data_IF_227747424912
#
_entry.id   IF_227747424912
#
_cell.length_a   1.000
_cell.length_b   1.000
_cell.length_c   1.000
_cell.angle_alpha   90.00
_cell.angle_beta   90.00
_cell.angle_gamma   90.00
#
_symmetry.space_group_name_H-M   'P 1'
#
loop_
_entity.id
_entity.type
_entity.pdbx_description
1 polymer ?
#
# COMPACT_ATOMS: atom_id res chain seq x y z
N UNK A 1 34.16 -7.89 -9.49
CA UNK A 1 33.56 -6.97 -8.17
C UNK A 1 31.23 -7.37 -8.04
N UNK A 2 31.22 -6.90 -9.55
CA UNK A 2 29.86 -6.35 -9.87
C UNK A 2 29.14 -8.31 -10.49
N UNK A 3 30.03 -8.92 -11.04
CA UNK A 3 29.46 -10.70 -10.99
C UNK A 3 28.85 -11.26 -9.60
N UNK A 4 29.69 -10.92 -8.32
CA UNK A 4 29.00 -11.53 -7.32
C UNK A 4 27.76 -10.79 -6.90
N UNK A 5 27.72 -9.61 -6.89
CA UNK A 5 26.07 -8.79 -6.50
C UNK A 5 25.27 -9.47 -6.64
N UNK A 6 25.60 -9.63 -8.35
CA UNK A 6 24.23 -9.90 -9.23
C UNK A 6 23.85 -11.15 -8.88
N UNK A 7 25.40 -12.07 -8.33
CA UNK A 7 24.66 -13.79 -8.35
C UNK A 7 23.79 -13.69 -6.89
N UNK A 8 24.61 -12.88 -5.66
CA UNK A 8 23.60 -12.69 -4.32
C UNK A 8 22.10 -12.19 -4.10
N UNK A 9 22.22 -11.28 -5.21
CA UNK A 9 20.74 -10.95 -5.33
C UNK A 9 19.81 -11.81 -6.35
N UNK A 10 20.20 -12.71 -7.05
CA UNK A 10 19.58 -13.75 -7.66
C UNK A 10 19.29 -14.41 -6.44
N UNK A 11 20.36 -14.58 -5.64
CA UNK A 11 19.85 -16.02 -4.69
C UNK A 11 18.26 -15.29 -3.78
N UNK A 12 18.86 -14.28 -3.41
CA UNK A 12 18.08 -13.33 -2.45
C UNK A 12 16.52 -12.99 -2.96
N UNK A 13 16.07 -13.37 -4.69
CA UNK A 13 15.10 -13.47 -5.15
C UNK A 13 14.36 -15.14 -5.35
N UNK A 14 15.25 -15.85 -5.37
CA UNK A 14 15.06 -17.35 -5.42
C UNK A 14 14.74 -17.51 -3.78
N UNK A 15 15.23 -17.23 -2.58
CA UNK A 15 14.09 -17.17 -1.43
C UNK A 15 13.15 -16.63 -1.40
N UNK A 16 13.33 -15.52 -1.65
CA UNK A 16 11.96 -14.97 -2.01
C UNK A 16 10.65 -15.40 -2.55
N UNK A 17 11.09 -15.83 -3.84
CA UNK A 17 9.87 -16.39 -4.35
C UNK A 17 9.94 -17.89 -3.93
N UNK A 18 10.63 -18.81 -2.82
CA UNK A 18 10.33 -19.78 -2.04
C UNK A 18 9.60 -19.53 -0.80
N UNK A 19 9.88 -18.22 0.02
CA UNK A 19 8.89 -17.63 0.90
C UNK A 19 7.40 -17.46 0.29
N UNK A 20 7.42 -16.75 -0.63
CA UNK A 20 6.42 -16.37 -1.44
C UNK A 20 5.67 -17.51 -1.69
N UNK A 21 6.26 -18.47 -2.45
CA UNK A 21 5.65 -20.21 -2.64
C UNK A 21 5.21 -20.82 -1.50
N UNK A 22 5.87 -20.61 -0.19
CA UNK A 22 5.56 -21.00 0.92
C UNK A 22 3.91 -20.35 1.14
N UNK A 23 3.95 -18.87 1.60
CA UNK A 23 2.87 -18.09 1.84
C UNK A 23 2.03 -18.74 0.77
N UNK A 24 2.15 -18.65 -0.63
CA UNK A 24 1.04 -19.45 -1.91
C UNK A 24 0.13 -20.75 -1.41
N UNK A 25 1.40 -21.47 -1.05
CA UNK A 25 0.26 -22.81 0.16
C UNK A 25 -0.19 -22.15 1.44
N UNK A 26 0.09 -21.37 2.02
CA UNK A 26 -0.20 -21.00 2.73
C UNK A 26 -2.65 -20.47 2.41
N UNK A 27 -3.23 -21.05 3.46
CA UNK A 27 -4.81 -20.75 3.39
C UNK A 27 -5.31 -19.03 3.09
N UNK A 28 -3.93 -18.36 3.53
CA UNK A 28 -4.05 -16.89 3.67
C UNK A 28 -4.11 -16.24 2.71
N UNK A 29 -3.60 -16.61 1.79
CA UNK A 29 -3.76 -15.44 0.40
C UNK A 29 -4.94 -15.34 -0.50
N UNK A 30 -5.40 -16.23 0.14
CA UNK A 30 -6.80 -16.07 -0.83
C UNK A 30 -7.53 -14.90 0.22
N UNK A 31 -7.47 -15.03 1.28
CA UNK A 31 -8.42 -13.84 2.18
C UNK A 31 -7.74 -12.60 1.63
N UNK A 32 -6.50 -12.74 2.04
CA UNK A 32 -5.73 -11.44 1.84
C UNK A 32 -6.16 -10.34 0.09
N UNK A 33 -5.55 -11.56 -0.85
CA UNK A 33 -5.60 -11.00 -2.31
C UNK A 33 -7.53 -10.41 -2.10
N UNK A 34 -8.43 -11.01 -1.92
CA UNK A 34 -9.85 -10.25 -1.54
C UNK A 34 -10.21 -9.44 -0.95
N UNK A 35 -9.37 -9.14 0.18
CA UNK A 35 -9.22 -8.20 1.01
C UNK A 35 -8.63 -6.46 0.52
N UNK A 36 -7.38 -7.26 0.23
CA UNK A 36 -6.83 -6.09 -0.93
C UNK A 36 -7.17 -5.73 -2.08
N UNK A 37 -7.92 -6.79 -2.86
CA UNK A 37 -9.02 -5.83 -3.97
C UNK A 37 -9.98 -4.93 -3.71
N UNK A 38 -10.65 -5.35 -2.13
CA UNK A 38 -12.09 -4.94 -2.27
C UNK A 38 -11.36 -3.34 -0.91
N UNK A 39 -9.84 -3.22 -1.05
CA UNK A 39 -9.52 -1.73 -0.10
C UNK A 39 -9.04 -0.94 -0.92
N UNK A 40 -7.89 -1.83 -1.96
CA UNK A 40 -6.87 -0.88 -3.25
C UNK A 40 -7.71 0.19 -4.06
N UNK A 41 -7.06 1.55 -3.71
CA UNK A 41 -7.77 2.65 -4.34
C UNK A 41 -7.78 2.59 -5.74
N UNK A 42 -9.06 3.32 -6.21
CA UNK A 42 -9.46 3.03 -7.83
C UNK A 42 -9.05 3.67 -8.50
N UNK A 43 -8.29 3.47 -9.86
CA UNK A 43 -8.58 2.35 -10.18
C UNK A 43 -7.70 1.31 -9.91
N UNK A 44 -7.63 0.39 -9.53
CA UNK A 44 -7.16 -0.78 -9.43
C UNK A 44 -6.09 -1.77 -10.25
N UNK A 45 -5.95 -1.35 -11.28
CA UNK A 45 -4.91 -2.07 -12.62
C UNK A 45 -4.09 -1.37 -12.18
N UNK A 46 -4.14 0.03 -12.40
CA UNK A 46 -2.91 1.18 -12.21
C UNK A 46 -2.59 1.16 -10.52
N UNK A 47 -2.99 1.47 -10.03
CA UNK A 47 -2.17 1.18 -8.57
C UNK A 47 -1.60 -0.19 -8.22
N UNK A 48 -2.09 -1.09 -8.60
CA UNK A 48 -1.20 -2.55 -8.74
C UNK A 48 -0.14 -2.66 -9.36
N UNK A 49 0.21 -2.08 -10.90
CA UNK A 49 1.27 -1.85 -11.49
C UNK A 49 2.36 -1.16 -10.71
N UNK A 50 1.67 -0.20 -10.14
CA UNK A 50 2.75 1.26 -9.72
C UNK A 50 3.10 0.56 -8.36
N UNK A 51 2.42 -0.34 -7.69
CA UNK A 51 2.65 -0.60 -6.38
C UNK A 51 3.84 -1.58 -6.29
N UNK A 52 3.34 -3.01 -7.56
CA UNK A 52 4.42 -3.90 -7.67
C UNK A 52 6.11 -3.46 -8.30
N UNK A 53 5.23 -2.44 -8.83
CA UNK A 53 6.89 -1.66 -9.20
C UNK A 53 8.07 -1.05 -8.15
N UNK A 54 7.42 0.02 -7.26
CA UNK A 54 8.22 0.56 -6.15
C UNK A 54 8.14 -0.51 -5.23
N UNK A 55 7.63 -1.26 -4.84
CA UNK A 55 8.12 -2.32 -4.04
C UNK A 55 9.75 -2.83 -4.62
N UNK A 56 9.21 -3.55 -5.87
CA UNK A 56 10.36 -4.10 -6.30
C UNK A 56 11.65 -2.63 -6.70
N UNK A 57 11.80 -1.76 -6.42
CA UNK A 57 12.86 -0.29 -6.55
C UNK A 57 13.21 0.02 -5.16
N UNK A 58 12.09 -0.26 -4.07
CA UNK A 58 12.38 -0.17 -3.31
C UNK A 58 13.27 -1.61 -2.32
N UNK A 59 12.75 -2.98 -3.15
CA UNK A 59 13.74 -3.91 -2.44
C UNK A 59 15.02 -3.50 -3.00
N UNK A 60 14.96 -3.49 -4.22
CA UNK A 60 16.52 -3.15 -4.97
C UNK A 60 17.92 -2.47 -4.02
N UNK A 61 17.06 -0.96 -4.12
CA UNK A 61 17.78 -0.11 -3.26
C UNK A 61 17.78 -0.57 -1.70
N UNK A 62 17.11 -0.96 -0.88
CA UNK A 62 17.72 -1.99 0.35
C UNK A 62 18.85 -2.57 0.25
N UNK A 63 18.56 -3.60 -1.28
CA UNK A 63 20.10 -4.75 -1.15
C UNK A 63 21.05 -3.56 -1.54
N UNK A 64 21.02 -2.63 -2.90
CA UNK A 64 22.25 -2.16 -2.80
C UNK A 64 22.95 -1.37 -2.17
N UNK A 65 21.96 -0.38 -1.05
CA UNK A 65 22.65 0.48 -0.24
C UNK A 65 22.66 0.27 1.00
N UNK A 66 22.06 -1.09 1.24
CA UNK A 66 21.45 -1.45 3.24
C UNK A 66 22.66 -2.47 2.92
N UNK A 67 23.19 -3.49 2.39
CA UNK A 67 23.54 -5.00 2.34
C UNK A 67 24.95 -4.59 2.87
N UNK A 68 25.44 -3.79 3.56
CA UNK A 68 26.89 -3.16 4.21
C UNK A 68 26.98 -3.08 5.31
N UNK A 69 25.29 -2.81 5.57
CA UNK A 69 25.07 -1.59 7.09
C UNK A 69 25.23 -3.20 7.86
N UNK A 70 25.63 -2.70 8.84
CA UNK A 70 26.06 -2.87 9.96
C UNK A 70 24.62 -4.09 10.56
N UNK A 71 24.59 -4.97 11.56
CA UNK A 71 23.08 -5.16 11.71
C UNK A 71 22.19 -4.72 12.49
N UNK A 72 23.14 -4.24 13.81
CA UNK A 72 22.14 -3.42 14.78
C UNK A 72 21.40 -2.07 14.04
N UNK A 73 22.06 -1.74 12.92
CA UNK A 73 21.68 -0.33 12.38
C UNK A 73 20.49 -1.10 11.39
N UNK A 74 20.56 -2.35 10.60
CA UNK A 74 19.60 -2.95 9.67
C UNK A 74 18.16 -3.06 10.79
N UNK A 75 18.55 -3.70 12.33
CA UNK A 75 17.10 -4.17 12.81
C UNK A 75 16.59 -2.94 13.74
N UNK A 76 17.11 -1.84 13.97
CA UNK A 76 16.62 -0.47 13.75
C UNK A 76 15.77 0.29 12.88
N UNK A 77 16.24 -0.15 11.39
CA UNK A 77 15.63 0.51 10.03
C UNK A 77 14.54 -0.52 10.01
N UNK A 78 14.69 -1.48 10.43
CA UNK A 78 13.08 -2.40 9.96
C UNK A 78 12.14 -2.37 11.24
N UNK A 79 12.80 -2.22 12.34
CA UNK A 79 11.75 -1.81 13.34
C UNK A 79 10.66 -0.48 12.93
N UNK A 80 11.64 0.62 12.59
CA UNK A 80 11.16 1.89 11.98
C UNK A 80 10.16 1.38 11.09
N UNK A 81 10.62 1.02 9.71
CA UNK A 81 10.22 0.55 8.55
C UNK A 81 8.84 -0.23 8.97
N UNK A 82 8.78 -1.44 9.89
CA UNK A 82 7.49 -1.85 10.47
C UNK A 82 6.27 -0.48 11.35
N UNK A 83 6.68 0.23 11.89
CA UNK A 83 6.00 0.98 12.56
C UNK A 83 5.57 2.42 11.45
N UNK A 84 6.31 2.49 10.71
CA UNK A 84 5.89 3.48 9.61
C UNK A 84 4.86 2.59 8.59
N UNK A 85 4.54 1.18 8.34
CA UNK A 85 3.65 0.60 8.10
C UNK A 85 2.73 0.40 8.50
N UNK A 86 2.79 0.07 10.14
CA UNK A 86 1.64 -0.19 10.76
C UNK A 86 1.12 1.15 11.05
N UNK A 87 1.59 2.87 11.20
CA UNK A 87 0.88 3.89 11.18
C UNK A 87 0.39 4.14 9.83
N UNK A 88 0.99 4.41 9.02
CA UNK A 88 0.76 4.15 7.38
C UNK A 88 -0.68 3.50 7.03
N UNK A 89 -0.89 2.17 7.75
CA UNK A 89 -1.89 1.54 7.05
C UNK A 89 -3.35 2.25 8.24
N UNK A 90 -2.96 2.30 9.52
CA UNK A 90 -3.97 2.48 10.04
C UNK A 90 -4.64 4.48 9.55
N UNK A 91 -3.97 4.78 9.44
CA UNK A 91 -3.93 6.41 8.15
C UNK A 91 -4.76 6.26 7.01
N UNK A 92 -4.13 5.09 6.21
CA UNK A 92 -4.82 5.02 5.20
C UNK A 92 -6.37 4.46 5.32
N UNK A 93 -6.48 3.33 6.53
CA UNK A 93 -7.63 2.80 6.38
C UNK A 93 -9.15 3.82 7.24
N UNK A 94 -8.20 4.68 7.67
CA UNK A 94 -9.22 5.90 8.02
C UNK A 94 -9.65 6.98 7.32
N UNK A 95 -8.55 6.76 6.39
CA UNK A 95 -9.28 8.28 5.25
C UNK A 95 -9.94 7.25 4.45
N UNK A 96 -9.30 6.34 3.95
CA UNK A 96 -10.44 5.09 2.80
C UNK A 96 -11.52 4.79 3.60
N UNK A 97 -12.09 4.63 4.71
CA UNK A 97 -13.10 5.17 5.53
C UNK A 97 -14.02 6.07 5.93
N UNK A 98 -13.42 7.19 5.83
CA UNK A 98 -13.78 8.51 5.69
C UNK A 98 -14.67 9.37 3.97
N UNK A 99 -13.20 9.04 3.40
CA UNK A 99 -13.76 8.87 2.13
C UNK A 99 -14.13 8.13 0.78
N UNK A 100 -14.52 6.99 0.89
CA UNK A 100 -14.43 5.98 0.46
C UNK A 100 -15.90 5.56 0.20
N UNK A 101 -16.89 5.48 -0.47
CA UNK A 101 -18.10 4.79 -0.47
C UNK A 101 -18.43 4.11 -0.97
N UNK A 102 -19.48 2.61 -1.05
CA UNK A 102 -19.54 1.66 -2.08
C UNK A 102 -21.30 2.03 -2.23
N UNK A 103 -21.96 2.37 -3.26
CA UNK A 103 -22.77 2.92 -3.63
C UNK A 103 -24.22 1.54 -3.57
N UNK A 104 -23.26 0.24 -3.66
CA UNK A 104 -24.28 -0.83 -3.72
C UNK A 104 -23.74 -2.10 -4.31
N UNK A 105 -24.38 -2.84 -4.73
CA UNK A 105 -23.70 -4.46 -5.36
C UNK A 105 -23.55 -3.89 -7.09
N UNK A 106 -22.93 -4.05 -6.90
CA UNK A 106 -22.12 -4.39 -8.69
C UNK A 106 -21.88 -2.65 -9.09
N UNK A 107 -21.59 -1.90 -8.16
CA UNK A 107 -21.07 -0.23 -8.53
C UNK A 107 -19.78 -0.52 -8.26
N UNK A 108 -18.69 0.60 -8.91
CA UNK A 108 -17.37 1.08 -7.79
C UNK A 108 -17.50 1.65 -6.77
N UNK A 109 -16.51 1.56 -5.94
CA UNK A 109 -16.32 2.34 -4.99
C UNK A 109 -15.92 3.58 -5.62
N UNK A 110 -16.30 4.16 -4.49
CA UNK A 110 -16.42 6.22 -5.21
C UNK A 110 -15.64 6.73 -4.25
N UNK A 111 -14.39 7.49 -4.77
CA UNK A 111 -14.18 8.76 -3.65
C UNK A 111 -14.20 9.87 -3.59
N UNK A 112 -14.81 10.20 -2.55
CA UNK A 112 -15.72 11.73 -2.10
C UNK A 112 -14.72 12.99 -2.04
N UNK A 113 -14.99 14.05 -1.87
CA UNK A 113 -14.08 15.13 -1.68
C UNK A 113 -14.76 15.95 -0.37
N UNK A 114 -13.53 16.72 -0.03
CA UNK A 114 -13.92 17.21 1.08
C UNK A 114 -14.39 18.74 1.12
N UNK A 115 -14.81 19.03 -0.39
CA UNK A 115 -14.82 20.26 -0.58
C UNK A 115 -16.86 20.13 -1.69
N UNK A 116 -17.71 20.64 -1.27
CA UNK A 116 -18.59 20.45 -1.92
C UNK A 116 -18.90 21.55 -2.54
N UNK A 117 -19.45 21.30 -3.85
CA UNK A 117 -19.55 22.38 -4.78
C UNK A 117 -20.34 23.59 -4.02
N UNK A 118 -20.54 24.75 -4.94
CA UNK A 118 -21.27 25.69 -4.27
C UNK A 118 -22.49 25.63 -4.44
N UNK A 119 -23.31 25.25 -5.79
CA UNK A 119 -24.32 25.04 -6.16
C UNK A 119 -25.21 23.98 -5.35
N UNK A 120 -24.15 22.65 -5.10
CA UNK A 120 -25.15 21.55 -4.35
C UNK A 120 -25.15 22.25 -2.98
N UNK A 121 -24.00 22.79 -2.10
CA UNK A 121 -23.85 23.80 -1.00
C UNK A 121 -24.97 24.18 -0.77
N UNK A 122 -26.04 25.11 -1.47
CA UNK A 122 -27.45 26.10 -1.76
C UNK A 122 -27.85 25.11 -1.28
N UNK A 123 -28.34 23.65 -2.02
CA UNK A 123 -29.15 23.13 -1.58
C UNK A 123 -29.47 22.20 -0.32
N UNK A 124 -28.24 21.99 0.35
CA UNK A 124 -27.80 21.17 1.71
C UNK A 124 -28.45 21.77 2.69
N UNK A 125 -29.50 20.98 3.46
CA UNK A 125 -30.14 20.90 4.25
C UNK A 125 -30.61 20.04 5.53
N UNK A 126 -31.11 20.22 6.70
CA UNK A 126 -30.93 19.33 7.66
C UNK A 126 -31.59 17.76 7.01
N UNK A 127 -32.77 18.13 6.06
CA UNK A 127 -33.49 17.18 5.42
C UNK A 127 -33.00 16.42 4.06
N UNK A 128 -31.50 17.17 3.66
CA UNK A 128 -30.94 16.64 2.30
C UNK A 128 -29.53 16.95 2.67
N UNK A 129 -28.70 15.88 2.73
CA UNK A 129 -27.92 15.65 3.16
C UNK A 129 -26.97 15.32 1.91
N UNK A 130 -25.41 15.40 2.07
CA UNK A 130 -24.46 14.96 0.99
C UNK A 130 -24.55 13.29 0.28
N UNK A 131 -25.13 12.81 1.16
CA UNK A 131 -25.36 11.54 0.54
C UNK A 131 -26.46 11.27 -0.29
N UNK A 132 -28.17 11.92 -0.17
CA UNK A 132 -28.98 12.53 -1.05
C UNK A 132 -28.76 13.29 -2.14
N UNK A 133 -27.75 13.73 -2.34
CA UNK A 133 -26.89 14.65 -3.46
C UNK A 133 -26.28 13.47 -4.32
N UNK A 134 -25.09 13.15 -3.73
CA UNK A 134 -25.07 12.17 -4.26
C UNK A 134 -25.82 11.00 -4.67
N UNK A 135 -26.82 10.31 -4.29
CA UNK A 135 -27.92 9.69 -5.25
C UNK A 135 -28.43 9.72 -6.07
N UNK A 136 -28.79 10.97 -6.19
CA UNK A 136 -29.73 11.74 -7.02
C UNK A 136 -28.89 12.35 -8.23
N UNK A 137 -27.64 12.58 -7.94
CA UNK A 137 -26.40 12.96 -8.85
C UNK A 137 -25.90 11.30 -9.87
N UNK A 138 -26.98 10.13 -9.98
CA UNK A 138 -26.08 8.94 -10.35
C UNK A 138 -25.10 8.47 -9.72
N UNK A 139 -24.75 8.75 -8.27
CA UNK A 139 -23.33 8.45 -8.13
C UNK A 139 -22.11 9.53 -8.69
N UNK A 140 -22.43 10.40 -9.38
CA UNK A 140 -20.77 11.09 -9.94
C UNK A 140 -20.49 12.03 -8.30
N UNK A 141 -19.35 11.34 -8.38
CA UNK A 141 -18.74 12.53 -7.25
C UNK A 141 -18.58 13.95 -7.79
N UNK A 142 -18.50 14.48 -9.42
CA UNK A 142 -18.06 15.62 -9.89
C UNK A 142 -19.31 16.43 -9.71
N UNK A 143 -20.89 15.89 -9.95
CA UNK A 143 -21.98 16.74 -9.47
C UNK A 143 -21.91 17.12 -8.34
N UNK A 144 -21.16 16.60 -7.12
CA UNK A 144 -21.29 17.04 -5.70
C UNK A 144 -20.11 17.71 -5.04
N UNK A 145 -18.81 16.91 -5.31
CA UNK A 145 -17.61 17.74 -5.10
C UNK A 145 -17.47 18.56 -5.96
N UNK A 146 -16.00 19.28 -5.38
CA UNK A 146 -15.06 20.13 -6.73
C UNK A 146 -14.39 19.16 -7.18
N UNK A 147 -13.92 19.09 -8.22
CA UNK A 147 -12.64 18.18 -8.81
C UNK A 147 -11.37 17.78 -8.05
N UNK A 148 -10.90 19.59 -7.87
CA UNK A 148 -9.87 19.66 -7.18
C UNK A 148 -9.84 18.49 -5.81
N UNK A 149 -11.26 18.78 -5.32
CA UNK A 149 -10.78 18.19 -3.99
C UNK A 149 -11.10 16.54 -4.06
N UNK A 150 -11.57 15.97 -4.69
CA UNK A 150 -11.72 14.39 -5.17
C UNK A 150 -10.27 14.14 -5.91
N UNK A 151 -9.80 15.02 -6.36
CA UNK A 151 -7.96 14.80 -7.01
C UNK A 151 -7.13 14.69 -5.70
N UNK A 152 -7.04 15.50 -4.98
CA UNK A 152 -6.67 15.62 -3.62
C UNK A 152 -6.17 14.42 -2.55
N UNK A 153 -7.57 14.14 -2.20
CA UNK A 153 -8.56 12.90 -1.77
C UNK A 153 -7.57 12.03 -2.27
N UNK A 154 -7.86 11.65 -3.95
CA UNK A 154 -7.07 9.91 -4.19
C UNK A 154 -5.60 10.25 -4.34
N UNK A 155 -5.28 11.40 -4.38
CA UNK A 155 -3.73 11.22 -4.75
C UNK A 155 -2.99 11.33 -3.15
N UNK A 156 -3.64 11.59 -1.93
CA UNK A 156 -3.51 11.37 -0.83
C UNK A 156 -3.46 9.43 -0.38
N UNK A 157 -4.47 9.74 -0.79
CA UNK A 157 -5.16 7.60 -0.33
C UNK A 157 -3.99 7.03 -1.38
N UNK A 158 -3.73 7.11 -2.64
CA UNK A 158 -2.80 7.13 -3.34
C UNK A 158 -1.18 6.80 -2.99
N UNK A 159 -1.06 7.93 -2.45
CA UNK A 159 0.66 7.64 -1.77
C UNK A 159 0.54 7.31 -0.56
N UNK A 160 -0.42 7.01 0.63
CA UNK A 160 -0.40 6.34 1.86
C UNK A 160 -0.26 4.73 1.43
N UNK A 161 -1.22 4.78 0.58
CA UNK A 161 -1.11 2.75 -0.35
C UNK A 161 0.21 2.56 -0.51
N UNK A 162 0.88 3.59 -1.36
CA UNK A 162 1.85 3.03 -2.01
C UNK A 162 3.48 3.18 -0.60
N UNK A 163 3.00 4.59 0.38
CA UNK A 163 4.15 4.39 1.22
C UNK A 163 4.12 3.00 2.07
N UNK A 164 2.55 2.69 2.25
CA UNK A 164 2.97 1.12 3.16
C UNK A 164 2.94 0.44 2.76
N UNK A 165 3.02 -0.05 1.50
CA UNK A 165 3.18 -0.91 0.36
C UNK A 165 5.27 -0.91 0.63
N UNK A 166 5.75 0.06 0.32
CA UNK A 166 7.09 0.66 0.09
C UNK A 166 7.53 -0.03 1.54
N UNK A 167 7.32 0.85 2.68
CA UNK A 167 7.74 0.05 3.97
C UNK A 167 7.50 -1.41 4.37
N UNK A 168 6.30 -1.95 4.00
CA UNK A 168 6.13 -3.43 3.71
C UNK A 168 7.96 -4.08 3.57
N UNK A 169 7.65 -4.01 2.13
CA UNK A 169 8.77 -4.63 1.12
C UNK A 169 10.22 -4.23 1.71
N UNK A 170 10.15 -2.68 2.29
CA UNK A 170 11.67 -2.69 2.71
C UNK A 170 12.14 -3.84 4.15
N UNK A 171 10.83 -3.67 5.15
CA UNK A 171 10.85 -4.58 6.22
C UNK A 171 11.25 -5.92 6.26
N UNK A 172 10.62 -6.60 4.64
CA UNK A 172 10.67 -7.50 4.21
C UNK A 172 12.05 -8.43 3.38
N UNK A 173 12.71 -7.38 3.28
CA UNK A 173 14.15 -7.34 2.47
C UNK A 173 15.10 -7.00 3.57
N UNK A 174 15.19 -6.20 4.51
CA UNK A 174 16.02 -5.80 5.42
C UNK A 174 15.48 -7.86 6.55
N UNK A 175 14.62 -8.15 6.56
CA UNK A 175 14.38 -9.21 7.16
C UNK A 175 15.46 -10.64 6.46
N UNK A 176 15.33 -10.70 5.12
CA UNK A 176 15.38 -11.80 4.69
C UNK A 176 17.17 -11.09 4.58
N UNK A 177 17.77 -10.16 4.67
CA UNK A 177 19.31 -9.68 4.71
C UNK A 177 19.79 -10.20 6.28
N UNK A 178 18.97 -9.95 7.21
CA UNK A 178 19.16 -10.62 8.46
C UNK A 178 19.22 -12.12 8.55
N UNK A 179 18.37 -12.64 8.04
CA UNK A 179 18.13 -14.24 7.94
C UNK A 179 19.57 -14.66 7.54
N UNK A 180 20.15 -14.18 6.06
CA UNK A 180 20.73 -15.01 5.49
C UNK A 180 22.47 -14.63 6.31
N UNK A 181 22.44 -13.50 6.79
CA UNK A 181 23.81 -13.45 7.55
C UNK A 181 24.38 -14.17 8.67
N UNK A 182 22.83 -14.49 10.02
CA UNK A 182 22.75 -15.45 11.01
C UNK A 182 23.19 -16.54 10.34
N UNK A 183 22.48 -16.70 9.47
CA UNK A 183 22.91 -18.57 8.69
C UNK A 183 24.20 -18.58 8.34
N UNK A 184 25.13 -17.72 8.37
CA UNK A 184 26.67 -17.74 7.74
C UNK A 184 27.34 -17.99 8.88
N UNK A 185 26.86 -17.89 10.02
CA UNK A 185 27.67 -18.02 11.56
C UNK A 185 27.40 -19.65 11.24
N UNK A 186 28.23 -20.36 11.17
CA UNK A 186 27.84 -21.92 12.04
C UNK A 186 27.60 -21.98 13.25
N UNK A 187 26.74 -22.88 14.03
CA UNK A 187 26.40 -23.43 15.23
C UNK A 187 27.89 -23.78 15.84
N UNK A 188 28.64 -23.30 15.57
CA UNK A 188 30.27 -23.65 16.67
C UNK A 188 30.37 -22.79 17.04
N UNK A 189 30.72 -22.90 18.54
CA UNK A 189 30.91 -24.09 19.82
C UNK A 189 30.46 -23.73 20.96
#
# INVERSE_FOLDING_TARGET
MAVSQLREFGEVLADFRQLSSVMLKGVFIVPMATIWLNVAPPPVSVTSVSTSTLELLAAIWVFQFWYRTSEPLLERRMKIAILSFALGLVCFLFLNQSFVVSPGSGQGRIIEGFRVRPDVAAVLNSNYRVEDALRDSEYDPQKVWTEQSIAIVKNVLLSLWIFTFICLAVSLTIFVVLQKRRSFLPAEA
#
